data_IF_154725139931
#
_entry.id   IF_154725139931
#
_cell.length_a   1.000
_cell.length_b   1.000
_cell.length_c   1.000
_cell.angle_alpha   90.00
_cell.angle_beta   90.00
_cell.angle_gamma   90.00
#
_symmetry.space_group_name_H-M   'P 1'
#
loop_
_entity.id
_entity.type
_entity.pdbx_description
1 polymer ?
#
# COMPACT_ATOMS: atom_id res chain seq x y z
N UNK A 1 -5.05 10.81 15.58
CA UNK A 1 -4.68 9.76 15.31
C UNK A 1 -5.53 8.39 15.72
N UNK A 2 -6.57 8.37 16.01
CA UNK A 2 -7.07 7.19 16.58
C UNK A 2 -8.25 6.83 15.92
N UNK A 3 -8.57 7.70 15.17
CA UNK A 3 -9.38 7.93 13.79
C UNK A 3 -9.04 7.25 12.92
N UNK A 4 -7.78 7.74 12.50
CA UNK A 4 -7.28 6.55 11.09
C UNK A 4 -7.23 4.97 11.64
N UNK A 5 -6.91 5.04 12.34
CA UNK A 5 -6.79 3.26 13.30
C UNK A 5 -8.29 2.96 13.32
N UNK A 6 -9.04 3.19 13.77
CA UNK A 6 -10.48 2.74 12.90
C UNK A 6 -10.76 2.88 12.03
N UNK A 7 -10.66 3.63 10.65
CA UNK A 7 -10.70 3.45 9.54
C UNK A 7 -9.61 2.68 9.25
N UNK A 8 -8.81 2.23 9.21
CA UNK A 8 -7.60 1.47 9.01
C UNK A 8 -8.46 -0.26 9.28
N UNK A 9 -8.86 -0.17 10.77
CA UNK A 9 -9.67 -1.76 10.94
C UNK A 9 -10.88 -1.88 10.10
N UNK A 10 -11.14 -0.67 9.67
CA UNK A 10 -13.05 -0.69 8.96
C UNK A 10 -12.58 -1.16 7.35
N UNK A 11 -11.23 -0.59 6.81
CA UNK A 11 -10.85 -0.97 5.53
C UNK A 11 -10.23 -2.46 5.42
N UNK A 12 -9.48 -2.81 6.21
CA UNK A 12 -8.68 -3.86 6.19
C UNK A 12 -10.12 -4.90 6.25
N UNK A 13 -11.01 -5.13 7.44
CA UNK A 13 -12.04 -6.13 7.40
C UNK A 13 -13.02 -6.16 6.16
N UNK A 14 -12.92 -5.05 5.35
CA UNK A 14 -13.46 -5.12 3.77
C UNK A 14 -12.71 -6.39 3.30
N UNK A 15 -11.68 -5.60 3.00
CA UNK A 15 -10.66 -5.89 1.92
C UNK A 15 -10.21 -7.56 2.15
N UNK A 16 -10.29 -8.13 3.69
CA UNK A 16 -10.06 -9.71 4.33
C UNK A 16 -11.21 -9.88 4.15
N UNK A 17 -12.34 -10.08 4.22
CA UNK A 17 -14.03 -10.17 4.15
C UNK A 17 -13.66 -11.06 5.45
N UNK A 18 -13.63 -9.91 6.60
CA UNK A 18 -14.02 -10.31 8.58
C UNK A 18 -14.64 -9.09 9.01
N UNK A 19 -14.59 -9.44 10.33
CA UNK A 19 -15.21 -8.57 11.10
C UNK A 19 -14.04 -7.71 11.93
N UNK A 20 -14.58 -6.15 11.90
CA UNK A 20 -13.59 -5.32 12.82
C UNK A 20 -13.18 -5.69 13.72
N UNK A 21 -13.98 -6.97 14.63
CA UNK A 21 -13.15 -7.61 15.89
C UNK A 21 -12.46 -8.31 15.36
N UNK A 22 -12.71 -9.01 14.37
CA UNK A 22 -11.46 -10.16 14.43
C UNK A 22 -9.94 -9.38 13.62
N UNK A 23 -9.94 -7.77 13.32
CA UNK A 23 -8.71 -7.25 13.39
C UNK A 23 -8.26 -7.03 14.93
N UNK A 24 -9.38 -6.59 15.72
CA UNK A 24 -8.72 -6.27 17.05
C UNK A 24 -8.38 -7.46 17.97
N UNK A 25 -9.01 -8.32 18.03
CA UNK A 25 -8.40 -9.25 18.83
C UNK A 25 -7.36 -10.17 18.57
N UNK A 26 -6.68 -11.01 19.34
CA UNK A 26 -5.43 -11.82 19.36
C UNK A 26 -5.52 -13.30 18.48
N UNK A 27 -6.54 -13.49 17.70
CA UNK A 27 -6.42 -14.93 16.84
C UNK A 27 -6.28 -14.83 15.19
N UNK A 28 -5.33 -15.61 14.69
CA UNK A 28 -5.37 -15.66 13.18
C UNK A 28 -7.30 -16.21 12.44
N UNK A 29 -7.27 -15.24 11.82
CA UNK A 29 -8.33 -15.54 10.68
C UNK A 29 -8.11 -15.82 9.67
N UNK A 30 -9.26 -16.79 9.00
CA UNK A 30 -9.00 -17.43 7.90
C UNK A 30 -10.10 -17.09 7.29
N UNK A 31 -10.58 -16.36 5.98
CA UNK A 31 -11.57 -15.89 5.29
C UNK A 31 -11.58 -16.57 3.83
N UNK A 32 -12.99 -16.43 3.62
CA UNK A 32 -13.29 -17.02 2.00
C UNK A 32 -13.43 -15.49 1.20
N UNK A 33 -12.56 -15.51 0.28
CA UNK A 33 -12.45 -13.76 -0.60
C UNK A 33 -14.22 -13.91 -1.14
N UNK A 34 -14.55 -12.84 -1.09
CA UNK A 34 -15.67 -12.08 -1.50
C UNK A 34 -15.11 -10.81 -1.81
N UNK A 35 -16.17 -10.23 -3.04
CA UNK A 35 -15.93 -8.99 -3.62
C UNK A 35 -16.40 -8.08 -3.18
N UNK A 36 -16.05 -7.49 -2.50
CA UNK A 36 -17.07 -6.61 -1.08
C UNK A 36 -16.60 -5.16 -1.99
N UNK A 37 -18.06 -4.05 -1.82
CA UNK A 37 -17.78 -3.09 -2.41
C UNK A 37 -16.98 -2.06 -1.60
N UNK A 38 -16.39 -1.24 -1.56
CA UNK A 38 -15.16 -0.39 -0.94
C UNK A 38 -13.84 -0.92 -0.77
N UNK A 39 -14.07 -2.17 -1.18
CA UNK A 39 -12.20 -2.95 -1.01
C UNK A 39 -11.30 -2.07 -1.59
N UNK A 40 -10.22 -1.63 -1.01
CA UNK A 40 -8.96 -1.03 -2.14
C UNK A 40 -9.04 -2.40 -3.53
N UNK A 41 -8.89 -1.33 -4.63
CA UNK A 41 -8.81 -2.06 -5.93
C UNK A 41 -6.82 -1.72 -6.08
N UNK A 42 -6.32 -2.11 -6.37
CA UNK A 42 -4.59 -3.07 -6.85
C UNK A 42 -4.46 -3.74 -7.95
N UNK A 43 -4.01 -3.44 -9.05
CA UNK A 43 -3.80 -3.99 -10.26
C UNK A 43 -3.58 -5.81 -10.15
N UNK A 44 -2.99 -6.06 -8.72
CA UNK A 44 -2.43 -7.52 -8.20
C UNK A 44 -3.67 -8.16 -7.90
N UNK A 45 -4.76 -7.54 -7.64
CA UNK A 45 -5.96 -8.55 -6.45
C UNK A 45 -7.06 -9.04 -7.79
N UNK A 46 -6.55 -8.99 -8.80
CA UNK A 46 -7.45 -9.32 -9.69
C UNK A 46 -7.98 -10.51 -9.98
N UNK A 47 -7.20 -11.06 -9.44
CA UNK A 47 -7.62 -12.92 -9.18
C UNK A 47 -7.09 -12.85 -7.55
N UNK A 48 -8.00 -12.61 -6.67
CA UNK A 48 -7.18 -12.76 -5.27
C UNK A 48 -7.65 -14.33 -4.84
N UNK A 49 -6.19 -15.12 -5.55
CA UNK A 49 -6.73 -16.71 -4.81
C UNK A 49 -6.01 -16.70 -3.88
N UNK A 50 -5.09 -15.77 -3.00
CA UNK A 50 -4.77 -15.74 -1.50
C UNK A 50 -4.28 -14.61 -1.40
N UNK A 51 -4.33 -13.42 0.04
CA UNK A 51 -4.11 -12.42 0.45
C UNK A 51 -3.84 -12.63 1.93
N UNK A 52 -2.52 -12.18 2.15
CA UNK A 52 -2.47 -12.45 3.99
C UNK A 52 -2.22 -11.19 4.22
N UNK A 53 -2.62 -10.64 5.38
CA UNK A 53 -1.54 -9.74 6.04
C UNK A 53 -1.54 -9.95 7.66
N UNK A 54 -0.39 -9.42 7.99
CA UNK A 54 0.44 -9.54 9.35
C UNK A 54 -0.31 -8.29 9.96
N UNK A 55 -0.95 -8.13 10.84
CA UNK A 55 -1.45 -6.63 11.45
C UNK A 55 -1.80 -7.00 13.28
N UNK A 56 -1.40 -6.53 13.79
CA UNK A 56 -1.32 -5.99 15.46
C UNK A 56 -0.64 -8.02 15.71
N UNK A 57 0.18 -8.41 15.26
CA UNK A 57 0.76 -9.40 15.79
C UNK A 57 0.38 -10.41 15.27
N UNK A 58 -0.78 -10.64 14.85
CA UNK A 58 -1.87 -11.89 14.32
C UNK A 58 -1.62 -11.97 12.73
N UNK A 59 -2.31 -12.56 11.88
CA UNK A 59 -2.47 -13.10 11.08
C UNK A 59 -3.82 -13.19 10.57
N UNK A 60 -4.20 -11.96 8.90
CA UNK A 60 -5.66 -12.70 8.55
C UNK A 60 -5.57 -12.93 6.89
N UNK A 61 -5.86 -14.30 6.81
CA UNK A 61 -5.94 -14.56 5.44
C UNK A 61 -7.63 -14.88 4.93
N UNK A 62 -7.36 -14.16 3.49
CA UNK A 62 -8.68 -14.40 2.53
C UNK A 62 -8.09 -14.77 1.39
N UNK A 63 -9.15 -15.88 0.77
CA UNK A 63 -9.47 -16.23 -0.77
C UNK A 63 -9.58 -17.42 -0.62
N UNK A 64 -8.84 -18.40 -1.79
CA UNK A 64 -9.78 -19.53 -2.49
C UNK A 64 -10.09 -20.25 -1.48
N UNK A 65 -11.29 -21.11 -1.11
CA UNK A 65 -12.34 -21.86 -0.09
C UNK A 65 -11.06 -22.63 0.16
N UNK A 66 -10.55 -23.58 -0.70
CA UNK A 66 -10.20 -25.10 -0.22
C UNK A 66 -8.25 -23.92 0.05
N UNK A 67 -8.06 -23.63 -0.26
CA UNK A 67 -6.45 -22.59 -0.13
C UNK A 67 -6.72 -22.09 1.65
N UNK A 68 -7.73 -21.71 1.59
CA UNK A 68 -8.04 -20.88 3.47
C UNK A 68 -8.47 -22.56 4.46
N UNK A 69 -9.35 -23.22 3.85
CA UNK A 69 -8.80 -24.96 4.60
C UNK A 69 -7.69 -25.47 4.84
N UNK A 70 -6.48 -25.18 3.78
CA UNK A 70 -5.10 -25.90 4.34
C UNK A 70 -4.36 -24.98 4.74
N UNK A 71 -4.14 -23.96 5.10
CA UNK A 71 -3.71 -22.59 5.44
C UNK A 71 -4.17 -22.31 7.17
N UNK A 72 -5.55 -22.92 7.34
CA UNK A 72 -6.30 -22.64 8.43
C UNK A 72 -5.29 -23.53 9.49
N UNK A 73 -5.41 -25.44 8.88
CA UNK A 73 -4.67 -26.39 9.47
C UNK A 73 -3.26 -26.15 9.84
N UNK A 74 -2.65 -24.84 8.86
CA UNK A 74 -1.01 -25.18 9.05
C UNK A 74 -0.53 -24.46 9.58
N UNK A 75 -1.35 -22.86 9.28
CA UNK A 75 -1.03 -21.08 10.32
C UNK A 75 -1.81 -21.16 11.63
N UNK A 76 -3.09 -21.73 11.79
CA UNK A 76 -3.51 -21.14 12.89
C UNK A 76 -2.71 -21.10 14.07
N UNK A 77 -1.77 -21.57 14.40
CA UNK A 77 -0.95 -20.98 15.80
C UNK A 77 0.18 -20.63 15.23
N UNK A 78 0.38 -19.47 13.89
CA UNK A 78 1.67 -18.99 14.02
C UNK A 78 1.31 -17.42 14.19
N UNK A 79 2.49 -16.45 14.52
CA UNK A 79 3.03 -15.62 14.98
C UNK A 79 2.83 -14.72 13.97
N UNK A 80 1.79 -13.67 13.32
CA UNK A 80 2.06 -12.83 12.68
C UNK A 80 3.69 -11.83 12.84
N UNK A 81 4.14 -12.16 13.91
CA UNK A 81 5.77 -11.05 14.00
C UNK A 81 6.22 -11.54 12.85
N UNK A 82 6.70 -12.84 12.59
CA UNK A 82 7.76 -13.56 12.24
C UNK A 82 7.20 -14.41 10.98
N UNK A 83 5.79 -14.07 10.75
CA UNK A 83 5.22 -14.92 9.56
C UNK A 83 5.77 -14.61 8.13
N UNK A 84 6.27 -13.43 8.05
CA UNK A 84 7.19 -13.18 6.62
C UNK A 84 8.90 -13.70 6.33
N UNK A 85 8.94 -14.33 7.02
CA UNK A 85 9.84 -15.62 6.96
C UNK A 85 10.17 -16.11 5.63
N UNK A 86 11.23 -16.36 5.20
CA UNK A 86 11.34 -17.07 3.77
C UNK A 86 10.88 -18.79 3.70
N UNK A 87 11.02 -19.07 4.92
CA UNK A 87 10.06 -20.44 5.74
C UNK A 87 8.58 -20.62 5.55
N UNK A 88 7.71 -19.86 5.70
CA UNK A 88 6.72 -19.38 5.63
C UNK A 88 6.29 -19.06 4.41
N UNK A 89 6.88 -18.22 3.45
CA UNK A 89 6.91 -18.21 2.34
C UNK A 89 6.98 -20.02 1.43
N UNK A 90 8.26 -20.27 1.51
CA UNK A 90 7.92 -21.62 1.12
C UNK A 90 6.93 -22.71 1.40
N UNK A 91 6.65 -22.62 2.64
CA UNK A 91 5.66 -23.48 2.94
C UNK A 91 3.90 -23.05 2.06
N UNK A 92 3.98 -21.58 2.14
CA UNK A 92 2.89 -21.16 1.38
C UNK A 92 2.73 -21.57 -0.41
N UNK A 93 4.17 -21.06 -0.96
CA UNK A 93 4.13 -21.85 -2.40
C UNK A 93 3.93 -22.97 -3.01
N UNK A 94 4.57 -24.33 -1.60
CA UNK A 94 4.08 -25.43 -1.37
C UNK A 94 2.28 -25.66 -1.71
N UNK A 95 1.70 -25.04 -1.24
CA UNK A 95 0.03 -25.04 -0.81
C UNK A 95 -0.57 -24.37 -2.17
N UNK A 96 0.13 -23.69 -2.33
CA UNK A 96 -0.35 -22.50 -4.02
C UNK A 96 -0.03 -22.89 -5.31
N UNK A 97 0.95 -24.32 -5.10
CA UNK A 97 1.43 -24.76 -6.71
C UNK A 97 0.47 -25.67 -7.36
N UNK A 98 -0.24 -26.10 -6.48
CA UNK A 98 -1.04 -27.23 -6.24
C UNK A 98 -2.40 -26.30 -7.07
N UNK A 99 -2.40 -25.10 -7.67
CA UNK A 99 -3.51 -24.34 -7.99
C UNK A 99 -3.00 -23.50 -8.99
N UNK A 100 -1.71 -23.77 -9.41
CA UNK A 100 -0.60 -22.48 -10.37
C UNK A 100 -0.36 -21.24 -9.77
N UNK A 101 -0.32 -21.06 -8.85
CA UNK A 101 0.16 -19.57 -8.38
C UNK A 101 1.46 -19.85 -7.25
N UNK A 102 1.76 -18.85 -6.73
CA UNK A 102 3.21 -18.71 -5.68
C UNK A 102 3.30 -17.50 -5.11
N UNK A 103 4.07 -17.26 -4.17
CA UNK A 103 3.46 -15.90 -3.23
C UNK A 103 4.48 -14.70 -4.51
N UNK A 104 4.24 -13.93 -4.87
CA UNK A 104 4.37 -12.57 -5.36
C UNK A 104 4.97 -11.71 -4.87
N UNK A 105 4.85 -11.13 -3.94
CA UNK A 105 5.13 -10.11 -2.82
C UNK A 105 4.89 -10.21 -1.88
N UNK A 106 5.51 -9.07 -0.83
CA UNK A 106 4.88 -8.88 0.70
C UNK A 106 6.05 -7.78 0.80
N UNK A 107 4.77 -6.60 1.09
CA UNK A 107 5.08 -5.36 1.60
C UNK A 107 4.55 -4.86 2.58
N UNK A 108 5.32 -3.95 3.52
CA UNK A 108 5.08 -2.60 4.62
C UNK A 108 4.45 -1.76 4.07
N UNK A 109 3.38 -1.67 4.37
CA UNK A 109 2.33 -0.32 4.86
C UNK A 109 2.13 0.49 5.49
N UNK A 110 2.20 1.82 5.78
CA UNK A 110 2.60 2.55 6.46
C UNK A 110 1.34 3.70 6.35
N UNK A 111 0.44 4.37 7.45
CA UNK A 111 -0.15 5.18 8.12
C UNK A 111 0.05 6.26 7.97
N UNK A 112 -0.42 7.78 8.44
CA UNK A 112 -0.30 8.84 8.75
C UNK A 112 0.05 8.06 10.71
N UNK A 113 0.84 8.75 10.90
CA UNK A 113 1.53 8.83 12.72
C UNK A 113 1.05 10.39 13.34
N UNK A 114 1.08 11.33 12.21
CA UNK A 114 1.23 12.64 12.71
C UNK A 114 0.93 13.82 11.64
N UNK A 115 0.21 15.03 11.09
CA UNK A 115 -0.20 15.60 10.47
C UNK A 115 1.43 16.66 9.46
N UNK A 116 1.95 16.69 10.05
CA UNK A 116 3.35 17.59 10.14
C UNK A 116 3.33 17.64 8.32
N UNK A 117 3.70 19.04 8.13
CA UNK A 117 4.54 19.07 6.46
C UNK A 117 5.39 19.65 7.02
N UNK A 118 6.72 18.77 6.01
CA UNK A 118 7.80 19.64 5.74
C UNK A 118 7.86 20.08 4.47
N UNK A 119 9.17 21.96 4.89
CA UNK A 119 8.84 22.87 3.86
C UNK A 119 9.81 21.94 3.27
N UNK A 120 10.02 22.56 1.72
CA UNK A 120 11.05 22.37 1.08
C UNK A 120 11.80 23.63 0.30
N UNK A 121 12.99 24.29 0.99
CA UNK A 121 13.35 24.97 0.18
C UNK A 121 13.61 25.13 -0.94
N UNK A 122 14.02 26.52 -1.82
CA UNK A 122 14.41 26.61 -2.65
C UNK A 122 13.75 26.09 -4.15
N UNK A 123 12.18 25.88 -4.52
CA UNK A 123 11.71 24.62 -4.83
C UNK A 123 10.23 25.87 -5.29
N UNK A 124 9.50 25.74 -6.56
CA UNK A 124 8.43 26.32 -6.34
C UNK A 124 7.46 24.86 -6.51
N UNK A 125 6.53 25.04 -5.94
CA UNK A 125 5.27 23.63 -4.96
C UNK A 125 4.19 23.73 -6.09
N UNK A 126 3.85 23.03 -6.94
CA UNK A 126 2.82 23.02 -8.06
C UNK A 126 2.31 22.04 -7.75
N UNK A 127 0.39 22.11 -7.55
CA UNK A 127 -0.46 20.71 -7.24
C UNK A 127 -1.17 20.96 -8.83
N UNK A 128 -1.75 19.39 -8.50
CA UNK A 128 -2.20 18.91 -10.31
C UNK A 128 -3.46 18.04 -9.33
N UNK A 129 -4.72 18.66 -9.85
CA UNK A 129 -5.88 17.65 -10.02
C UNK A 129 -6.27 16.42 -10.92
N UNK A 130 -6.80 15.78 -11.12
CA UNK A 130 -7.49 14.59 -11.56
C UNK A 130 -7.40 14.90 -13.28
N UNK A 131 -7.35 15.92 -13.75
CA UNK A 131 -7.35 15.78 -14.97
C UNK A 131 -5.96 16.64 -15.67
N UNK A 132 -5.48 17.74 -14.68
CA UNK A 132 -4.14 17.90 -14.95
C UNK A 132 -3.07 16.88 -14.78
N UNK A 133 -3.40 15.79 -14.23
CA UNK A 133 -2.30 14.60 -14.15
C UNK A 133 -2.65 13.73 -15.28
N UNK A 134 -3.27 14.10 -15.96
CA UNK A 134 -3.37 13.37 -17.68
C UNK A 134 -2.47 13.77 -18.39
N UNK A 135 -1.55 14.85 -18.17
CA UNK A 135 -0.75 15.59 -19.46
C UNK A 135 0.72 14.52 -18.96
N UNK A 136 0.85 13.59 -17.80
CA UNK A 136 1.78 12.99 -17.42
C UNK A 136 1.30 11.34 -17.94
N UNK A 137 0.81 10.85 -18.63
CA UNK A 137 0.37 9.41 -19.28
C UNK A 137 1.43 8.94 -19.85
N UNK A 138 2.22 9.28 -20.37
CA UNK A 138 3.22 9.02 -21.53
C UNK A 138 4.74 9.59 -20.90
N UNK A 139 4.82 9.80 -19.64
CA UNK A 139 6.25 10.41 -19.08
C UNK A 139 6.77 9.30 -17.76
N UNK A 140 7.58 8.46 -18.12
CA UNK A 140 8.27 7.63 -17.25
C UNK A 140 9.07 7.79 -16.31
N UNK A 141 9.07 9.15 -16.22
CA UNK A 141 9.64 9.74 -15.16
C UNK A 141 8.71 9.85 -13.69
N UNK A 142 7.59 9.76 -13.90
CA UNK A 142 6.45 9.53 -12.65
C UNK A 142 5.78 8.17 -12.57
N UNK A 143 6.54 7.27 -12.75
CA UNK A 143 6.32 5.61 -12.83
C UNK A 143 5.64 5.48 -11.25
N UNK A 144 6.04 6.03 -10.45
CA UNK A 144 6.31 5.36 -9.40
C UNK A 144 4.78 6.52 -8.76
N UNK A 145 4.69 7.18 -9.26
CA UNK A 145 4.01 8.80 -8.52
C UNK A 145 2.06 8.27 -8.97
N UNK A 146 2.11 7.78 -10.55
CA UNK A 146 1.12 7.49 -10.68
C UNK A 146 1.16 6.01 -11.36
N UNK A 147 -0.18 5.74 -11.92
CA UNK A 147 -0.28 4.39 -11.98
C UNK A 147 -1.01 4.11 -13.54
N UNK A 148 -2.24 5.65 -13.58
CA UNK A 148 -2.83 5.67 -14.83
C UNK A 148 -3.90 4.01 -14.47
N UNK A 149 -4.41 3.62 -13.85
CA UNK A 149 -5.89 2.84 -13.58
C UNK A 149 -6.74 3.25 -13.60
N UNK A 150 -7.44 2.92 -14.29
CA UNK A 150 -9.00 2.63 -14.61
C UNK A 150 -9.79 2.72 -12.98
N UNK A 151 -9.22 1.87 -12.47
CA UNK A 151 -9.73 1.20 -11.22
C UNK A 151 -9.59 1.82 -10.06
N UNK A 152 -8.15 2.25 -9.97
CA UNK A 152 -7.42 2.98 -8.87
C UNK A 152 -7.30 4.19 -9.34
N UNK A 153 -8.18 5.11 -10.13
CA UNK A 153 -7.54 6.78 -10.60
C UNK A 153 -6.53 7.75 -9.72
N UNK A 154 -5.51 8.30 -10.26
CA UNK A 154 -4.74 9.09 -9.54
C UNK A 154 -5.50 10.27 -9.73
N UNK A 155 -5.43 10.91 -8.93
CA UNK A 155 -6.89 12.09 -8.07
C UNK A 155 -6.35 13.44 -7.89
N UNK A 156 -5.27 13.21 -6.94
CA UNK A 156 -4.12 14.38 -6.58
C UNK A 156 -2.98 14.40 -6.66
N UNK A 157 -2.12 15.21 -7.30
CA UNK A 157 -0.71 15.21 -7.15
C UNK A 157 0.16 16.55 -6.21
N UNK A 158 1.38 16.59 -6.37
CA UNK A 158 1.71 17.71 -5.70
C UNK A 158 3.60 17.83 -6.50
N UNK A 159 3.76 18.98 -7.20
CA UNK A 159 5.32 18.83 -7.50
C UNK A 159 6.34 19.59 -6.60
N UNK A 160 7.36 19.36 -7.00
CA UNK A 160 8.78 20.71 -6.72
C UNK A 160 8.95 20.55 -8.26
N UNK A 161 9.71 22.66 -8.39
CA UNK A 161 10.06 22.70 -9.94
C UNK A 161 10.90 23.62 -9.44
N UNK A 162 12.39 23.00 -10.00
CA UNK A 162 13.89 24.50 -9.77
C UNK A 162 13.58 24.16 -11.43
N UNK A 163 13.84 25.70 -11.64
CA UNK A 163 14.54 26.36 -13.13
C UNK A 163 13.49 25.98 -14.45
N UNK A 164 11.79 25.91 -13.91
CA UNK A 164 10.77 25.53 -14.52
C UNK A 164 11.05 24.17 -15.19
N UNK A 165 12.14 23.36 -14.46
CA UNK A 165 11.91 21.58 -14.38
C UNK A 165 11.13 20.84 -13.36
N UNK A 166 10.26 19.90 -13.29
CA UNK A 166 9.84 18.70 -12.07
C UNK A 166 11.13 18.07 -11.86
N UNK A 167 11.57 18.33 -10.81
CA UNK A 167 12.67 17.64 -10.04
C UNK A 167 12.08 16.46 -8.92
N UNK A 168 10.46 16.28 -8.94
CA UNK A 168 9.91 15.48 -8.25
C UNK A 168 8.82 15.54 -7.86
N UNK A 169 8.42 14.18 -8.00
CA UNK A 169 6.13 14.19 -8.27
C UNK A 169 5.78 13.38 -7.46
N UNK A 170 5.15 13.58 -6.16
CA UNK A 170 4.19 12.57 -5.47
C UNK A 170 2.82 12.38 -6.29
N UNK A 171 2.31 11.21 -6.22
CA UNK A 171 0.63 11.39 -6.94
C UNK A 171 -0.16 10.16 -5.96
N UNK A 172 -1.31 10.65 -6.08
CA UNK A 172 -2.29 9.61 -4.98
C UNK A 172 -3.56 9.14 -6.26
N UNK A 173 -3.42 8.08 -5.85
CA UNK A 173 -4.16 7.00 -6.56
C UNK A 173 -5.07 6.44 -5.46
N UNK A 174 -6.74 6.79 -6.48
CA UNK A 174 -7.83 6.66 -5.37
C UNK A 174 -8.41 4.96 -5.17
N UNK A 175 -7.25 4.15 -4.31
CA UNK A 175 -7.70 2.52 -4.56
C UNK A 175 -9.02 2.40 -3.61
N UNK A 176 -9.14 3.38 -2.79
CA UNK A 176 -10.89 2.63 -2.15
C UNK A 176 -11.32 4.35 -2.11
N UNK A 177 -12.88 4.43 -1.57
CA UNK A 177 -13.65 5.37 -1.13
C UNK A 177 -12.59 5.98 -0.18
N UNK A 178 -12.04 5.59 0.35
CA UNK A 178 -11.54 6.02 1.90
C UNK A 178 -10.28 5.75 2.26
N UNK A 179 -9.36 5.63 1.17
CA UNK A 179 -7.82 4.86 1.12
C UNK A 179 -7.38 5.31 -0.04
N UNK A 180 -6.32 6.24 0.14
CA UNK A 180 -4.98 6.81 -0.97
C UNK A 180 -3.91 6.68 -1.12
N UNK A 181 -3.22 5.84 -1.99
CA UNK A 181 -2.27 5.27 -2.34
C UNK A 181 -1.09 6.63 -2.73
N UNK A 182 0.17 6.71 -1.98
CA UNK A 182 0.53 7.73 -2.21
C UNK A 182 1.98 7.09 -3.27
N UNK A 183 2.09 7.36 -3.91
CA UNK A 183 3.73 7.59 -4.45
C UNK A 183 4.96 8.64 -5.02
N UNK A 184 5.86 8.36 -5.62
CA UNK A 184 6.82 9.36 -5.35
C UNK A 184 8.12 9.11 -6.29
N UNK A 185 8.51 9.90 -7.06
CA UNK A 185 9.47 10.27 -8.05
C UNK A 185 10.22 11.35 -7.45
N UNK A 186 11.81 11.32 -7.66
CA UNK A 186 12.33 12.33 -7.30
C UNK A 186 13.51 12.13 -8.29
N UNK A 187 14.11 13.34 -9.08
CA UNK A 187 15.29 12.86 -9.95
C UNK A 187 16.02 12.71 -9.24
N UNK A 188 17.44 11.91 -9.71
CA UNK A 188 18.21 11.39 -9.12
C UNK A 188 19.48 12.78 -8.52
N UNK A 189 19.41 13.71 -9.77
CA UNK A 189 20.30 14.95 -9.33
C UNK A 189 20.47 15.70 -8.20
N UNK A 190 18.98 15.63 -7.63
CA UNK A 190 17.96 16.12 -6.19
C UNK A 190 17.71 15.33 -5.71
N UNK A 191 18.68 13.75 -5.43
CA UNK A 191 18.34 13.43 -4.29
C UNK A 191 19.00 13.63 -3.08
N UNK A 192 18.60 13.66 -1.48
CA UNK A 192 19.60 14.47 -0.52
C UNK A 192 18.44 15.39 -0.18
N UNK A 193 18.26 16.18 -0.74
CA UNK A 193 17.22 17.64 -0.83
C UNK A 193 16.12 17.85 0.05
N UNK A 194 15.99 16.17 0.89
CA UNK A 194 14.58 16.58 1.39
C UNK A 194 13.23 16.55 0.37
N UNK A 195 13.44 16.53 -1.01
CA UNK A 195 12.22 16.39 -1.64
C UNK A 195 11.52 15.44 -1.66
N UNK A 196 11.45 14.44 -1.78
CA UNK A 196 10.61 13.40 -1.51
C UNK A 196 9.86 13.41 -0.13
N UNK A 197 10.29 14.04 1.07
CA UNK A 197 10.27 13.62 2.31
C UNK A 197 8.87 15.18 2.36
N UNK A 198 9.06 16.11 1.78
CA UNK A 198 8.27 17.48 1.61
C UNK A 198 6.86 17.29 1.01
N UNK A 199 7.11 16.82 -0.61
CA UNK A 199 6.30 16.44 -1.21
C UNK A 199 5.10 15.33 -0.56
N UNK A 200 5.60 14.28 -0.24
CA UNK A 200 4.50 13.13 0.58
C UNK A 200 4.47 13.65 1.63
N UNK A 201 4.87 14.71 2.28
CA UNK A 201 4.18 14.87 3.92
C UNK A 201 2.91 16.40 3.03
N UNK A 202 3.54 16.98 2.47
CA UNK A 202 2.23 17.80 1.84
C UNK A 202 0.85 17.24 1.28
N UNK A 203 1.10 16.12 0.12
CA UNK A 203 0.08 15.38 -0.22
C UNK A 203 -0.81 14.71 0.48
N UNK A 204 -0.02 14.07 1.80
CA UNK A 204 -0.57 13.60 3.56
C UNK A 204 -1.57 14.59 4.02
N UNK A 205 -1.18 15.73 4.18
CA UNK A 205 -1.93 16.62 4.59
C UNK A 205 -3.05 17.07 3.80
N UNK A 206 -2.99 17.42 2.32
CA UNK A 206 -3.39 17.34 1.30
C UNK A 206 -5.16 16.29 1.44
N UNK A 207 -4.78 15.30 1.95
CA UNK A 207 -5.52 14.14 1.30
C UNK A 207 -6.15 13.96 3.04
N UNK A 208 -5.53 14.04 3.80
CA UNK A 208 -6.20 13.90 5.14
C UNK A 208 -7.28 15.09 5.67
N UNK A 209 -7.36 16.16 4.80
CA UNK A 209 -8.34 17.47 4.73
C UNK A 209 -9.33 16.68 4.18
N UNK A 210 -9.40 16.02 3.46
CA UNK A 210 -10.53 15.36 2.43
C UNK A 210 -11.11 14.48 3.22
N UNK A 211 -10.78 14.18 4.63
CA UNK A 211 -11.21 12.77 5.74
C UNK A 211 -10.81 11.69 5.42
N UNK A 212 -9.99 11.56 4.24
CA UNK A 212 -9.41 10.37 3.38
C UNK A 212 -8.28 10.10 4.01
N UNK A 213 -7.87 8.51 4.17
CA UNK A 213 -6.56 8.07 4.66
C UNK A 213 -5.46 7.84 3.94
N UNK A 214 -4.21 8.69 3.52
CA UNK A 214 -3.73 8.39 2.86
C UNK A 214 -2.21 7.20 3.48
N UNK A 215 -1.81 6.51 2.36
CA UNK A 215 -1.30 5.37 2.89
C UNK A 215 -0.07 5.11 1.93
N UNK A 216 1.21 4.67 2.57
CA UNK A 216 2.23 4.58 1.21
C UNK A 216 2.38 2.81 1.60
N UNK A 217 2.61 2.27 0.49
CA UNK A 217 3.46 1.01 0.64
C UNK A 217 4.71 0.98 -0.26
N UNK A 218 5.82 0.07 0.43
CA UNK A 218 7.06 0.53 -0.38
C UNK A 218 7.70 -1.22 0.07
N UNK A 219 8.68 -2.00 -0.90
CA UNK A 219 9.35 -3.62 -0.60
C UNK A 219 10.11 -2.74 0.45
N UNK A 220 10.15 -4.39 1.22
CA UNK A 220 10.98 -4.18 2.29
C UNK A 220 12.78 -3.87 2.17
N UNK A 221 12.93 -4.08 0.66
CA UNK A 221 14.23 -4.08 0.61
C UNK A 221 14.76 -2.53 -0.12
N UNK A 222 13.66 -1.52 -0.21
CA UNK A 222 13.57 0.12 -0.58
C UNK A 222 13.67 0.99 0.91
N UNK A 223 14.93 0.86 1.54
CA UNK A 223 15.21 1.71 2.31
C UNK A 223 15.03 2.95 2.70
N UNK A 224 15.25 3.25 1.07
CA UNK A 224 14.77 5.15 0.86
C UNK A 224 14.14 5.30 1.01
N UNK A 225 12.91 4.73 0.28
CA UNK A 225 11.64 4.47 0.47
C UNK A 225 10.71 4.70 1.91
N UNK A 226 11.06 3.75 2.70
CA UNK A 226 10.62 3.61 4.14
C UNK A 226 11.19 4.79 4.65
N UNK A 227 12.68 5.47 4.54
CA UNK A 227 13.34 6.09 5.43
C UNK A 227 11.91 7.79 4.97
N UNK A 228 11.93 7.87 3.44
CA UNK A 228 10.94 8.83 3.32
C UNK A 228 9.72 8.76 4.10
N UNK A 229 9.41 7.54 3.78
CA UNK A 229 7.68 7.82 4.64
C UNK A 229 8.00 7.61 6.07
N UNK A 230 8.71 7.30 6.80
CA UNK A 230 8.63 7.69 8.25
C UNK A 230 9.15 9.12 8.79
N UNK A 231 9.95 9.66 7.62
CA UNK A 231 10.04 11.20 8.04
C UNK A 231 9.36 12.11 7.54
N UNK A 232 8.82 11.76 6.39
CA UNK A 232 7.22 12.55 5.99
C UNK A 232 5.96 12.20 7.00
N UNK A 233 6.07 11.11 8.54
CA UNK A 233 5.38 11.31 9.42
C UNK A 233 4.32 9.77 9.17
N UNK A 234 4.83 9.18 9.10
CA UNK A 234 4.03 7.66 8.53
C UNK A 234 4.40 6.85 9.67
N UNK A 235 4.24 5.98 9.97
CA UNK A 235 4.43 4.95 10.89
C UNK A 235 4.07 3.53 10.22
N UNK A 236 4.59 2.39 10.02
CA UNK A 236 4.18 1.13 9.75
C UNK A 236 2.89 0.49 10.47
N UNK A 237 1.84 0.22 9.56
CA UNK A 237 0.48 -0.47 10.46
C UNK A 237 0.48 -1.81 9.97
N UNK A 238 0.80 -2.43 8.70
CA UNK A 238 0.70 -3.42 8.78
C UNK A 238 1.43 -4.17 7.56
N UNK A 239 1.66 -5.61 7.65
CA UNK A 239 2.68 -5.92 6.34
C UNK A 239 1.65 -6.81 5.15
N UNK A 240 1.09 -6.55 4.19
CA UNK A 240 0.43 -7.33 3.29
C UNK A 240 1.63 -8.35 1.96
N UNK A 241 1.25 -9.38 1.74
CA UNK A 241 1.16 -10.70 1.15
C UNK A 241 0.31 -10.97 0.21
N UNK A 242 0.54 -10.88 -1.12
CA UNK A 242 -0.16 -11.14 -1.91
C UNK A 242 0.07 -12.44 -3.17
N UNK A 243 -0.36 -13.22 -3.88
CA UNK A 243 -0.26 -14.13 -4.68
C UNK A 243 -0.24 -13.63 -6.22
N UNK A 244 0.50 -14.54 -7.12
CA UNK A 244 0.34 -14.29 -8.36
C UNK A 244 0.55 -15.67 -9.30
N UNK A 245 0.22 -15.65 -10.54
CA UNK A 245 -0.11 -16.57 -11.13
C UNK A 245 1.57 -17.14 -11.78
N UNK A 246 2.08 -18.48 -11.75
CA UNK A 246 3.44 -18.94 -12.18
C UNK A 246 3.84 -18.80 -12.91
N UNK A 247 2.86 -18.53 -14.59
CA UNK A 247 3.21 -18.20 -15.22
C UNK A 247 3.47 -16.39 -15.55
N UNK A 248 2.97 -15.33 -14.57
CA UNK A 248 3.80 -14.21 -15.21
C UNK A 248 4.52 -13.65 -13.91
N UNK A 249 5.20 -14.69 -13.30
CA UNK A 249 6.41 -14.99 -12.00
C UNK A 249 8.33 -15.29 -12.54
N UNK A 250 8.13 -14.74 -13.35
CA UNK A 250 9.43 -15.24 -14.50
C UNK A 250 10.25 -14.46 -14.05
#
# INVERSE_FOLDING_TARGET
MDYIKEKLYQQLAIDYCCQVSDIKDDKNHFTEYEKLKGRRQFEEAADCVLKVIAVNGKLIFTGKKSIIEVCRKQFSNNSGNWFMDASNFRKLDEILMNEGYRVKTAHPFFIPKDDCVHEINGVEIKKYNQEEILQFKDDDRFDEAFCFSEESPDVLAVAAIIDDEIVGMAGASADSPSFWQIGINVNKNFEGRHIATGLVSMLKADILKKEIVPYYGTSFSNLASQHVAAKAGFEVAWVELITGRMEFLG
#
